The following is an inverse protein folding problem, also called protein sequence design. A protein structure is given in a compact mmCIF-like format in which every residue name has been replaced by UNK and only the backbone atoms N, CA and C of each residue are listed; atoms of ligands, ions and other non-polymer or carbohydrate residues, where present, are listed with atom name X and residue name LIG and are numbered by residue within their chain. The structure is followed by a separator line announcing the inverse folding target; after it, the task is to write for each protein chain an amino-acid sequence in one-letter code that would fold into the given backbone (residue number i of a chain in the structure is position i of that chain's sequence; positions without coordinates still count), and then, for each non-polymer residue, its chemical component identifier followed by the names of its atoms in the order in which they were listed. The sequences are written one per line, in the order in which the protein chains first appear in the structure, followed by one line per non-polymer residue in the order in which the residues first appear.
data_IF_745028900000
#
_entry.id   IF_745028900000
#
_cell.length_a   1.000
_cell.length_b   1.000
_cell.length_c   1.000
_cell.angle_alpha   90.00
_cell.angle_beta   90.00
_cell.angle_gamma   90.00
#
_symmetry.space_group_name_H-M   'P 1'
#
loop_
_entity.id
_entity.type
_entity.pdbx_description
1 polymer ?
#
# COMPACT_ATOMS: atom_id res chain seq x y z
N UNK A 1 -30.37 -34.64 -25.18
CA UNK A 1 -29.00 -34.77 -25.82
C UNK A 1 -28.52 -33.52 -25.33
N UNK A 2 -27.73 -32.88 -24.09
CA UNK A 2 -26.58 -31.43 -24.66
C UNK A 2 -25.56 -31.67 -25.16
N UNK A 3 -25.31 -30.68 -25.87
CA UNK A 3 -24.00 -30.80 -26.33
C UNK A 3 -22.74 -29.47 -25.72
N UNK A 4 -21.77 -30.03 -25.33
CA UNK A 4 -20.49 -29.23 -24.72
C UNK A 4 -19.43 -29.25 -25.28
N UNK A 5 -18.97 -28.12 -25.17
CA UNK A 5 -17.46 -28.11 -26.13
C UNK A 5 -16.20 -28.59 -25.70
N UNK A 6 -15.32 -29.29 -26.03
CA UNK A 6 -14.37 -30.54 -25.67
C UNK A 6 -12.99 -29.49 -25.08
N UNK A 7 -12.65 -29.15 -24.47
CA UNK A 7 -11.83 -27.71 -23.66
C UNK A 7 -10.24 -28.14 -23.93
N UNK A 8 -10.07 -29.20 -24.74
CA UNK A 8 -8.91 -29.36 -25.34
C UNK A 8 -8.69 -28.68 -27.06
N UNK A 9 -10.20 -29.64 -27.80
CA UNK A 9 -9.82 -29.31 -29.02
C UNK A 9 -10.97 -28.28 -29.54
N UNK A 10 -11.97 -27.59 -28.69
CA UNK A 10 -12.76 -26.62 -29.08
C UNK A 10 -14.56 -27.38 -29.55
N UNK A 11 -14.32 -28.59 -30.18
CA UNK A 11 -15.50 -29.30 -31.27
C UNK A 11 -16.25 -29.45 -30.02
N UNK A 12 -17.76 -29.31 -30.48
CA UNK A 12 -18.86 -29.91 -30.00
C UNK A 12 -19.15 -30.99 -30.17
N UNK A 13 -19.23 -31.89 -28.66
CA UNK A 13 -19.42 -32.97 -28.15
C UNK A 13 -20.15 -33.78 -27.41
N UNK A 14 -21.22 -34.53 -27.28
CA UNK A 14 -21.77 -35.28 -26.42
C UNK A 14 -21.85 -35.03 -24.95
N UNK A 15 -22.44 -34.68 -24.32
CA UNK A 15 -22.29 -34.78 -22.78
C UNK A 15 -22.22 -35.91 -21.83
N UNK A 16 -22.89 -36.73 -23.22
CA UNK A 16 -22.25 -38.26 -22.52
C UNK A 16 -21.14 -39.15 -23.25
N UNK A 17 -20.33 -38.17 -24.52
CA UNK A 17 -19.47 -39.44 -24.90
C UNK A 17 -18.29 -39.85 -24.06
N UNK A 18 -17.83 -41.22 -23.64
CA UNK A 18 -16.89 -41.21 -23.37
C UNK A 18 -15.59 -41.21 -23.55
N UNK A 19 -14.79 -40.13 -24.58
CA UNK A 19 -13.68 -39.81 -24.80
C UNK A 19 -14.39 -38.46 -26.09
N UNK A 20 -13.55 -37.29 -26.46
CA UNK A 20 -14.02 -36.28 -27.45
C UNK A 20 -13.33 -37.17 -28.58
N UNK A 21 -14.60 -37.14 -29.90
CA UNK A 21 -13.88 -38.23 -31.21
C UNK A 21 -13.22 -37.53 -32.16
N UNK A 22 -12.67 -36.23 -31.38
CA UNK A 22 -11.65 -35.34 -32.22
C UNK A 22 -10.35 -35.22 -31.55
N UNK A 23 -10.00 -35.21 -30.52
CA UNK A 23 -8.67 -35.37 -29.76
C UNK A 23 -8.61 -36.63 -28.85
N UNK A 24 -9.53 -37.23 -28.65
CA UNK A 24 -9.52 -38.29 -27.94
C UNK A 24 -9.52 -38.22 -26.38
N UNK A 25 -9.98 -36.89 -25.41
CA UNK A 25 -9.57 -36.66 -24.30
C UNK A 25 -10.77 -37.36 -23.58
N UNK A 26 -10.35 -38.16 -22.54
CA UNK A 26 -11.34 -38.90 -21.50
C UNK A 26 -12.32 -38.05 -20.81
N UNK A 27 -13.35 -38.75 -21.31
CA UNK A 27 -14.60 -38.29 -20.53
C UNK A 27 -14.50 -37.74 -19.04
N UNK A 28 -13.99 -38.22 -18.30
CA UNK A 28 -13.42 -37.58 -17.12
C UNK A 28 -12.66 -36.30 -17.19
N UNK A 29 -12.43 -35.91 -18.42
CA UNK A 29 -12.04 -34.31 -18.24
C UNK A 29 -12.95 -33.36 -18.63
N UNK A 30 -14.16 -33.79 -19.40
CA UNK A 30 -15.10 -33.18 -19.50
C UNK A 30 -16.92 -33.18 -18.33
N UNK A 31 -16.77 -34.48 -18.23
CA UNK A 31 -17.78 -34.86 -16.85
C UNK A 31 -17.63 -33.68 -15.90
N UNK A 32 -16.62 -33.48 -15.61
CA UNK A 32 -16.28 -32.77 -14.44
C UNK A 32 -16.73 -31.33 -14.94
N UNK A 33 -16.18 -30.64 -16.25
CA UNK A 33 -16.91 -29.61 -16.33
C UNK A 33 -18.34 -29.05 -15.83
N UNK A 34 -19.04 -30.23 -16.11
CA UNK A 34 -20.68 -30.46 -16.19
C UNK A 34 -21.24 -30.85 -14.94
N UNK A 35 -20.23 -31.20 -13.93
CA UNK A 35 -20.90 -31.28 -12.72
C UNK A 35 -19.93 -30.51 -11.56
N UNK A 36 -19.35 -29.71 -11.72
CA UNK A 36 -18.35 -28.92 -11.12
C UNK A 36 -18.80 -27.62 -10.77
N UNK A 37 -20.24 -27.29 -10.33
CA UNK A 37 -20.75 -26.25 -10.15
C UNK A 37 -20.71 -25.92 -8.45
N UNK A 38 -20.11 -27.12 -7.65
CA UNK A 38 -19.52 -27.05 -6.41
C UNK A 38 -18.94 -26.08 -5.65
N UNK A 39 -17.28 -26.02 -6.34
CA UNK A 39 -16.08 -25.08 -6.49
C UNK A 39 -16.18 -23.97 -6.41
N UNK A 40 -17.37 -23.70 -7.51
CA UNK A 40 -17.61 -21.99 -7.54
C UNK A 40 -18.70 -21.52 -6.46
N UNK A 41 -19.23 -22.21 -6.25
CA UNK A 41 -19.56 -21.34 -4.74
C UNK A 41 -18.92 -21.57 -3.29
N UNK A 42 -18.06 -22.28 -3.91
CA UNK A 42 -16.64 -22.24 -2.68
C UNK A 42 -15.95 -21.15 -3.18
N UNK A 43 -15.26 -20.84 -3.89
CA UNK A 43 -14.83 -19.77 -4.51
C UNK A 43 -15.43 -18.28 -4.03
N UNK A 44 -16.04 -18.22 -3.95
CA UNK A 44 -16.82 -17.06 -3.21
C UNK A 44 -17.35 -16.14 -3.73
N UNK A 45 -17.30 -16.24 -5.59
CA UNK A 45 -17.31 -15.28 -6.43
C UNK A 45 -18.71 -15.31 -6.61
N UNK A 46 -19.42 -13.73 -6.50
CA UNK A 46 -20.72 -13.66 -7.31
C UNK A 46 -20.33 -13.09 -8.87
N UNK A 47 -20.82 -14.48 -9.76
CA UNK A 47 -20.59 -14.46 -10.68
C UNK A 47 -21.85 -12.72 -11.75
N UNK A 48 -22.69 -12.86 -10.83
CA UNK A 48 -23.61 -11.88 -11.71
C UNK A 48 -23.26 -10.21 -11.48
N UNK A 49 -22.90 -10.03 -10.35
CA UNK A 49 -21.77 -9.17 -10.47
C UNK A 49 -20.41 -8.31 -10.74
N UNK A 50 -19.94 -9.48 -11.28
CA UNK A 50 -18.29 -9.57 -11.63
C UNK A 50 -18.60 -8.33 -12.48
N UNK A 51 -19.01 -8.10 -13.68
CA UNK A 51 -18.88 -6.67 -14.85
C UNK A 51 -19.26 -5.77 -14.07
N UNK A 52 -19.66 -5.47 -13.25
CA UNK A 52 -19.54 -4.13 -12.39
C UNK A 52 -18.12 -4.39 -11.05
N UNK A 53 -18.02 -5.14 -10.88
CA UNK A 53 -16.65 -5.21 -10.33
C UNK A 53 -15.59 -4.53 -11.48
N UNK A 54 -15.32 -5.36 -12.11
CA UNK A 54 -14.34 -4.70 -13.39
C UNK A 54 -14.52 -3.22 -13.79
N UNK A 55 -15.74 -3.17 -13.58
CA UNK A 55 -15.96 -1.17 -13.73
C UNK A 55 -15.63 -0.94 -12.79
N UNK A 56 -15.52 -1.13 -11.63
CA UNK A 56 -15.77 -0.13 -10.31
C UNK A 56 -13.95 -0.21 -10.24
N UNK A 57 -13.39 -1.33 -10.47
CA UNK A 57 -11.42 -1.42 -10.25
C UNK A 57 -11.30 -0.83 -11.59
N UNK A 58 -11.57 -0.85 -12.52
CA UNK A 58 -11.19 0.31 -13.63
C UNK A 58 -11.40 2.09 -13.35
N UNK A 59 -12.00 2.38 -12.99
CA UNK A 59 -12.42 3.32 -12.61
C UNK A 59 -11.56 3.84 -11.45
N UNK A 60 -11.26 2.52 -10.39
CA UNK A 60 -10.41 3.03 -8.70
C UNK A 60 -9.20 2.80 -9.20
N UNK A 61 -8.68 2.21 -10.04
CA UNK A 61 -7.12 1.73 -10.83
C UNK A 61 -6.59 3.23 -11.79
N UNK A 62 -7.95 3.65 -12.35
CA UNK A 62 -7.56 5.03 -12.83
C UNK A 62 -7.36 6.12 -11.91
N UNK A 63 -8.05 6.55 -11.21
CA UNK A 63 -8.21 7.40 -10.00
C UNK A 63 -7.03 7.00 -9.02
N UNK A 64 -6.14 6.37 -8.87
CA UNK A 64 -5.20 5.55 -7.92
C UNK A 64 -3.74 6.23 -8.69
N UNK A 65 -4.21 5.79 -10.16
CA UNK A 65 -3.18 6.30 -11.24
C UNK A 65 -3.20 7.94 -11.31
N UNK A 66 -3.67 8.62 -11.33
CA UNK A 66 -3.72 10.39 -11.55
C UNK A 66 -2.27 10.86 -11.20
N UNK A 67 -1.97 11.23 -11.85
CA UNK A 67 -0.94 11.82 -12.16
C UNK A 67 -0.20 12.79 -11.05
N UNK A 68 -1.30 13.44 -10.07
CA UNK A 68 -0.93 14.77 -9.37
C UNK A 68 -0.50 14.21 -7.82
N UNK A 69 -0.46 12.65 -7.57
CA UNK A 69 -0.31 12.33 -6.43
C UNK A 69 0.55 11.25 -6.22
N UNK A 70 1.48 10.39 -5.46
CA UNK A 70 2.19 9.89 -4.65
C UNK A 70 1.59 9.10 -4.56
N UNK A 71 1.07 7.58 -4.57
CA UNK A 71 0.54 5.76 -4.28
C UNK A 71 1.13 5.79 -2.77
N UNK A 72 0.47 5.80 -1.50
CA UNK A 72 1.07 5.53 -0.54
C UNK A 72 0.95 3.80 -0.42
N UNK A 73 1.17 3.03 0.52
CA UNK A 73 1.08 1.96 0.77
C UNK A 73 0.25 1.73 1.32
N UNK A 74 -1.16 2.36 1.67
CA UNK A 74 -2.09 2.20 2.43
C UNK A 74 -3.27 2.30 1.03
N UNK A 75 -2.92 3.23 -0.15
CA UNK A 75 -3.61 3.22 -1.04
C UNK A 75 -4.12 2.08 -2.05
N UNK A 76 -2.55 1.24 -2.02
CA UNK A 76 -2.36 0.01 -2.84
C UNK A 76 -2.80 -0.62 -2.07
N UNK A 77 -2.85 -1.21 -0.65
CA UNK A 77 -3.55 -2.05 -0.01
C UNK A 77 -5.11 -1.83 -0.19
N UNK A 78 -5.81 -0.70 0.03
CA UNK A 78 -7.05 -0.55 0.03
C UNK A 78 -7.34 -1.22 -1.67
N UNK A 79 -6.70 -1.14 -2.67
CA UNK A 79 -7.17 -2.32 -3.50
C UNK A 79 -6.66 -3.46 -3.98
N UNK A 80 -5.70 -3.43 -3.17
CA UNK A 80 -5.69 -5.20 -2.93
C UNK A 80 -7.04 -5.59 -2.22
N UNK A 81 -6.98 -5.13 -0.98
CA UNK A 81 -8.27 -5.96 0.13
C UNK A 81 -9.37 -5.69 -1.29
N UNK A 82 -10.03 -4.42 -1.72
CA UNK A 82 -10.98 -4.96 -2.29
C UNK A 82 -11.65 -5.96 -3.57
N UNK A 83 -10.01 -5.93 -3.81
CA UNK A 83 -10.26 -7.11 -5.74
C UNK A 83 -9.10 -8.09 -5.43
N UNK A 84 -8.70 -7.83 -4.34
CA UNK A 84 -7.91 -9.13 -4.41
C UNK A 84 -8.15 -10.46 -4.02
N UNK A 85 -9.05 -11.06 -3.45
CA UNK A 85 -10.14 -12.18 -3.81
C UNK A 85 -10.88 -12.72 -5.35
N UNK A 86 -10.96 -11.36 -5.91
CA UNK A 86 -11.23 -11.58 -6.93
C UNK A 86 -10.21 -11.95 -8.15
N UNK A 87 -9.06 -11.34 -7.97
CA UNK A 87 -7.77 -11.78 -8.71
C UNK A 87 -7.07 -13.26 -8.18
N UNK A 88 -7.42 -13.39 -7.08
CA UNK A 88 -7.09 -14.66 -6.76
C UNK A 88 -7.93 -16.10 -7.57
N UNK A 89 -9.17 -15.94 -7.35
CA UNK A 89 -10.20 -16.59 -7.38
C UNK A 89 -9.60 -16.66 -9.58
N UNK A 90 -9.60 -15.42 -10.18
CA UNK A 90 -9.99 -15.16 -11.72
C UNK A 90 -8.44 -15.91 -11.83
N UNK A 91 -7.00 -16.41 -11.14
CA UNK A 91 -6.20 -16.52 -11.73
C UNK A 91 -6.28 -17.96 -11.92
N UNK A 92 -7.31 -18.97 -10.80
CA UNK A 92 -7.14 -20.21 -11.01
C UNK A 92 -7.82 -20.53 -12.59
N UNK A 93 -7.21 -21.46 -13.43
CA UNK A 93 -7.39 -21.24 -14.63
C UNK A 93 -8.56 -22.09 -14.99
N UNK A 94 -9.18 -22.81 -14.46
CA UNK A 94 -10.59 -23.45 -14.50
C UNK A 94 -11.74 -22.14 -14.31
N UNK A 95 -11.58 -21.49 -13.01
CA UNK A 95 -12.23 -20.56 -13.19
C UNK A 95 -12.45 -19.55 -14.24
N UNK A 96 -10.71 -19.64 -14.69
CA UNK A 96 -11.06 -17.97 -16.03
C UNK A 96 -11.80 -18.73 -17.02
N UNK A 97 -11.56 -20.03 -17.32
CA UNK A 97 -12.05 -20.77 -18.55
C UNK A 97 -13.46 -20.97 -18.55
N UNK A 98 -14.32 -20.76 -17.46
CA UNK A 98 -15.48 -21.24 -16.96
C UNK A 98 -16.24 -19.76 -17.34
N UNK A 99 -15.55 -18.78 -16.26
CA UNK A 99 -15.96 -17.25 -17.01
C UNK A 99 -15.97 -17.05 -18.20
N UNK A 100 -14.87 -17.43 -18.89
CA UNK A 100 -14.84 -16.93 -20.54
C UNK A 100 -15.80 -17.89 -21.55
N UNK A 101 -15.86 -18.93 -21.11
CA UNK A 101 -16.97 -19.95 -21.66
C UNK A 101 -18.71 -19.62 -21.51
N UNK A 102 -18.80 -18.80 -20.09
CA UNK A 102 -20.20 -18.17 -19.94
C UNK A 102 -20.16 -16.83 -20.34
N UNK A 103 -19.26 -15.64 -20.72
CA UNK A 103 -19.19 -14.92 -20.40
C UNK A 103 -20.55 -14.44 -21.34
N UNK A 104 -20.87 -14.27 -22.33
CA UNK A 104 -22.42 -13.56 -22.97
C UNK A 104 -23.69 -14.12 -21.86
N UNK A 105 -23.50 -15.22 -20.97
CA UNK A 105 -24.94 -15.57 -20.19
C UNK A 105 -24.56 -14.67 -19.16
N UNK A 106 -23.35 -14.55 -18.71
CA UNK A 106 -22.98 -13.40 -17.09
C UNK A 106 -23.08 -12.24 -17.02
N UNK A 107 -23.01 -11.67 -18.62
CA UNK A 107 -22.77 -10.27 -19.27
C UNK A 107 -21.39 -9.69 -18.65
N UNK A 108 -20.02 -10.74 -18.99
CA UNK A 108 -19.38 -10.14 -18.75
C UNK A 108 -18.16 -9.98 -19.70
N UNK A 109 -17.51 -8.56 -20.16
CA UNK A 109 -16.76 -8.49 -20.72
C UNK A 109 -15.10 -9.50 -20.34
N UNK A 110 -14.60 -9.55 -21.64
CA UNK A 110 -13.48 -10.68 -21.79
C UNK A 110 -12.10 -9.70 -21.59
N UNK A 111 -12.84 -8.80 -21.73
CA UNK A 111 -11.11 -7.88 -22.21
C UNK A 111 -11.01 -7.01 -20.93
N UNK A 112 -11.77 -6.48 -20.29
CA UNK A 112 -12.25 -6.01 -18.69
C UNK A 112 -11.31 -7.11 -17.97
N UNK A 113 -11.94 -8.09 -18.44
CA UNK A 113 -11.47 -8.99 -16.96
C UNK A 113 -10.21 -9.40 -17.35
N UNK A 114 -9.25 -9.12 -18.45
CA UNK A 114 -7.90 -9.79 -19.23
C UNK A 114 -7.47 -8.22 -18.52
N UNK A 115 -7.42 -7.26 -18.73
CA UNK A 115 -6.67 -6.01 -18.18
C UNK A 115 -7.28 -5.81 -16.98
N UNK A 116 -8.57 -6.37 -15.89
CA UNK A 116 -8.40 -6.26 -14.77
C UNK A 116 -6.91 -7.37 -14.06
N UNK A 117 -7.00 -8.57 -14.51
CA UNK A 117 -5.44 -9.97 -14.00
C UNK A 117 -4.44 -9.59 -14.68
N UNK A 118 -3.90 -8.51 -15.67
CA UNK A 118 -2.79 -7.74 -16.16
C UNK A 118 -2.41 -6.87 -15.16
N UNK A 119 -3.67 -5.68 -14.96
CA UNK A 119 -3.68 -5.11 -13.93
C UNK A 119 -3.01 -5.14 -12.19
N UNK A 120 -3.95 -6.15 -11.97
CA UNK A 120 -3.48 -6.72 -10.70
C UNK A 120 -1.92 -7.18 -10.39
N UNK A 121 -1.73 -8.03 -11.52
CA UNK A 121 -0.27 -9.04 -11.63
C UNK A 121 1.38 -7.49 -11.66
N UNK A 122 0.93 -6.54 -12.22
CA UNK A 122 2.03 -5.76 -12.40
C UNK A 122 1.80 -4.39 -11.49
N UNK A 123 0.44 -4.79 -11.04
CA UNK A 123 0.39 -3.37 -9.70
C UNK A 123 1.39 -2.91 -8.91
N UNK A 124 2.25 -3.75 -8.15
CA UNK A 124 3.70 -3.16 -7.85
C UNK A 124 4.72 -2.42 -8.49
N UNK A 125 4.98 -3.08 -9.81
CA UNK A 125 5.55 -2.45 -10.63
C UNK A 125 5.11 -1.56 -11.06
N UNK A 126 3.80 -1.31 -11.76
CA UNK A 126 3.10 0.05 -12.21
C UNK A 126 3.46 1.06 -11.04
N UNK A 127 3.25 0.76 -9.47
CA UNK A 127 3.17 1.57 -8.45
C UNK A 127 4.77 2.35 -8.34
N UNK A 128 5.56 1.16 -8.57
CA UNK A 128 7.27 1.56 -8.49
C UNK A 128 7.26 2.89 -9.39
N UNK A 129 6.98 2.53 -10.41
CA UNK A 129 7.35 3.33 -11.41
C UNK A 129 6.63 4.36 -11.84
N UNK A 130 5.14 4.85 -11.44
CA UNK A 130 4.49 6.05 -11.24
C UNK A 130 5.24 6.68 -10.45
N UNK A 131 5.19 6.61 -9.05
CA UNK A 131 5.97 6.48 -7.54
C UNK A 131 7.41 7.38 -7.84
N UNK A 132 8.26 6.90 -8.51
CA UNK A 132 9.61 6.87 -9.28
C UNK A 132 9.27 8.58 -10.41
N UNK A 133 8.48 8.51 -11.31
CA UNK A 133 8.19 9.28 -12.12
C UNK A 133 7.00 10.74 -11.47
N UNK A 134 6.78 10.84 -10.35
CA UNK A 134 6.23 11.35 -9.59
C UNK A 134 7.41 12.43 -8.90
N UNK A 135 8.01 11.28 -8.08
CA UNK A 135 9.25 12.07 -7.52
C UNK A 135 10.28 13.26 -8.61
N UNK A 136 10.49 12.49 -9.60
CA UNK A 136 11.64 13.11 -10.60
C UNK A 136 10.79 14.12 -11.33
N UNK A 137 9.10 14.51 -11.18
CA UNK A 137 8.56 15.65 -11.34
C UNK A 137 8.48 16.61 -10.39
N UNK A 138 8.88 16.01 -9.19
CA UNK A 138 8.37 16.97 -8.23
C UNK A 138 10.15 17.55 -7.61
N UNK A 139 10.60 16.79 -7.81
CA UNK A 139 12.38 17.41 -7.67
C UNK A 139 12.46 18.65 -8.59
N UNK A 140 12.29 18.15 -10.00
CA UNK A 140 12.31 19.50 -11.00
C UNK A 140 11.63 20.72 -10.70
N UNK A 141 10.13 20.48 -10.46
CA UNK A 141 9.47 21.92 -9.93
C UNK A 141 9.50 22.15 -8.80
N UNK A 142 9.85 21.73 -7.82
CA UNK A 142 10.30 22.23 -6.98
C UNK A 142 12.01 22.53 -6.39
N UNK A 143 12.76 22.27 -7.73
CA UNK A 143 14.14 22.89 -7.73
C UNK A 143 14.98 23.69 -6.57
N UNK A 144 14.28 25.06 -7.04
CA UNK A 144 14.65 26.39 -6.12
C UNK A 144 13.82 26.52 -4.67
N UNK A 145 13.18 25.51 -4.64
CA UNK A 145 12.37 25.33 -3.13
C UNK A 145 13.77 24.52 -2.53
N UNK A 146 13.99 23.59 -2.52
CA UNK A 146 14.82 22.41 -2.43
C UNK A 146 16.85 23.29 -2.25
N UNK A 147 17.16 24.38 -3.25
CA UNK A 147 17.78 24.79 -3.38
C UNK A 147 18.19 25.92 -2.02
N UNK A 148 16.93 26.50 -1.94
CA UNK A 148 16.69 27.38 -0.52
C UNK A 148 15.73 26.77 0.94
N UNK A 149 15.42 25.79 0.77
CA UNK A 149 14.75 25.14 1.82
C UNK A 149 15.23 25.24 3.48
N UNK A 150 16.33 25.39 3.97
CA UNK A 150 16.84 25.17 5.06
C UNK A 150 17.86 26.81 5.18
N UNK A 151 18.28 27.59 3.84
CA UNK A 151 19.40 28.64 4.30
C UNK A 151 18.51 29.96 4.81
N UNK A 152 17.29 29.37 5.74
CA UNK A 152 17.63 30.59 6.75
C UNK A 152 18.20 29.96 8.34
N UNK A 153 18.33 28.81 8.44
CA UNK A 153 19.12 27.92 9.33
C UNK A 153 20.91 27.86 9.26
N UNK A 154 21.33 27.68 8.23
CA UNK A 154 22.31 27.94 7.56
C UNK A 154 22.58 28.51 5.80
N UNK A 155 23.10 28.87 5.57
CA UNK A 155 23.47 29.55 3.86
C UNK A 155 24.14 28.18 3.54
N UNK A 156 25.07 27.55 4.18
CA UNK A 156 25.72 26.47 3.30
C UNK A 156 25.06 25.35 2.96
N UNK A 157 24.11 24.78 4.26
CA UNK A 157 23.29 23.96 3.94
C UNK A 157 22.74 23.54 2.54
N UNK A 158 23.09 22.33 1.72
CA UNK A 158 22.50 22.32 0.40
C UNK A 158 22.41 20.61 1.08
N UNK A 159 20.68 20.03 0.30
CA UNK A 159 20.30 19.11 0.41
C UNK A 159 21.14 18.37 -0.59
N UNK A 160 21.29 17.28 -0.59
CA UNK A 160 21.81 16.42 -1.99
C UNK A 160 20.42 15.24 -2.32
N UNK A 161 20.31 15.11 -3.57
CA UNK A 161 19.65 14.59 -4.54
C UNK A 161 18.39 13.16 -3.84
N UNK A 162 19.47 12.24 -3.04
CA UNK A 162 19.00 11.60 -2.44
C UNK A 162 17.86 12.08 -1.01
N UNK A 163 18.56 12.94 -0.57
CA UNK A 163 17.82 13.37 0.55
C UNK A 163 16.62 14.53 0.01
N UNK A 164 16.69 14.94 -0.71
CA UNK A 164 15.37 15.82 -1.79
C UNK A 164 14.52 14.43 -1.53
N UNK A 165 14.95 13.30 -2.14
CA UNK A 165 14.04 12.12 -2.86
C UNK A 165 13.35 11.91 -1.63
N UNK A 166 14.01 11.53 -0.33
CA UNK A 166 13.68 10.84 0.58
C UNK A 166 12.54 11.90 1.50
N UNK A 167 12.69 13.27 1.38
CA UNK A 167 12.14 15.07 1.37
C UNK A 167 10.29 14.86 0.97
N UNK A 168 10.49 14.43 -0.55
CA UNK A 168 9.45 14.34 -1.25
C UNK A 168 8.53 13.10 -1.08
N UNK A 169 8.87 12.06 -0.79
CA UNK A 169 8.55 10.42 -0.77
C UNK A 169 7.30 10.72 0.19
N UNK A 170 6.07 10.28 -0.05
CA UNK A 170 4.96 10.65 0.92
C UNK A 170 4.40 9.39 0.97
N UNK A 171 5.21 8.16 1.72
CA UNK A 171 4.08 7.07 1.55
C UNK A 171 4.23 7.05 3.23
N UNK A 172 3.33 6.21 4.12
CA UNK A 172 2.80 5.67 5.31
C UNK A 172 4.23 5.37 6.14
N UNK A 173 5.10 4.38 5.38
CA UNK A 173 6.08 4.22 6.36
C UNK A 173 7.52 4.74 5.15
N UNK A 174 8.21 5.33 5.90
CA UNK A 174 9.37 6.07 5.00
C UNK A 174 10.60 5.49 6.08
N UNK A 175 11.74 4.69 5.59
CA UNK A 175 12.93 4.36 6.12
C UNK A 175 14.07 5.11 5.47
N UNK A 176 14.40 6.48 6.25
CA UNK A 176 16.00 7.00 5.60
C UNK A 176 17.11 5.80 6.34
N UNK A 177 17.72 5.30 5.60
CA UNK A 177 19.22 4.73 5.92
C UNK A 177 20.30 5.74 5.76
N UNK A 178 21.08 6.32 6.70
CA UNK A 178 22.07 6.60 6.52
C UNK A 178 23.12 6.85 7.71
N UNK A 179 24.82 7.13 7.20
CA UNK A 179 25.48 6.84 7.94
C UNK A 179 26.21 7.93 8.80
N UNK A 180 26.51 7.85 10.19
CA UNK A 180 26.59 9.37 11.49
C UNK A 180 27.19 10.38 10.18
N UNK A 181 27.00 11.19 10.87
CA UNK A 181 26.74 12.38 9.99
C UNK A 181 26.44 12.76 8.39
N UNK A 182 25.94 12.04 7.38
CA UNK A 182 24.78 12.18 6.95
C UNK A 182 23.59 13.10 6.57
N UNK A 183 23.59 13.82 7.54
CA UNK A 183 22.63 14.70 7.45
C UNK A 183 21.22 14.43 7.74
N UNK A 184 21.13 12.76 8.53
CA UNK A 184 19.59 12.35 9.01
C UNK A 184 18.89 13.71 9.87
N UNK A 185 19.59 14.55 10.60
CA UNK A 185 18.75 15.63 11.15
C UNK A 185 18.22 16.92 10.41
N UNK A 186 19.04 17.16 9.55
CA UNK A 186 18.99 17.93 8.46
C UNK A 186 17.60 17.48 7.70
N UNK A 187 17.59 16.55 7.03
CA UNK A 187 16.30 16.12 5.76
C UNK A 187 15.27 15.98 6.84
N UNK A 188 15.22 15.35 8.06
CA UNK A 188 14.36 15.29 8.72
C UNK A 188 13.99 16.67 8.90
N UNK A 189 14.70 17.82 9.28
CA UNK A 189 14.21 19.27 9.34
C UNK A 189 13.42 19.75 8.20
N UNK A 190 14.40 19.21 6.78
CA UNK A 190 13.59 19.56 5.51
C UNK A 190 12.33 18.83 5.38
N UNK A 191 12.03 17.55 5.80
CA UNK A 191 10.47 17.23 5.72
C UNK A 191 9.74 17.79 6.29
N UNK A 192 10.09 18.23 7.59
CA UNK A 192 8.79 18.95 8.59
C UNK A 192 8.55 20.29 8.30
N UNK A 193 9.50 20.91 7.17
CA UNK A 193 9.19 22.18 6.94
C UNK A 193 8.37 22.37 4.98
N UNK A 194 8.40 21.18 4.68
CA UNK A 194 8.29 20.63 3.38
C UNK A 194 6.86 20.11 3.00
N UNK A 195 6.78 19.02 4.78
CA UNK A 195 5.31 18.99 4.80
C UNK A 195 3.99 20.42 5.18
N UNK A 196 4.80 21.09 5.90
CA UNK A 196 3.95 22.49 6.20
C UNK A 196 3.98 22.79 5.06
N UNK A 197 4.96 23.41 4.23
CA UNK A 197 5.22 24.44 3.37
C UNK A 197 4.24 24.42 2.14
N UNK A 198 4.70 22.76 1.45
CA UNK A 198 3.76 22.21 0.16
C UNK A 198 2.74 21.65 0.42
N UNK A 199 2.45 20.42 1.27
CA UNK A 199 1.38 19.60 2.21
C UNK A 199 0.29 20.29 2.68
N UNK A 200 0.50 21.34 3.04
CA UNK A 200 -0.23 22.29 4.22
C UNK A 200 -0.84 21.87 5.15
N UNK A 201 0.42 20.37 5.86
CA UNK A 201 0.25 19.71 6.90
C UNK A 201 0.03 20.70 8.30
N UNK A 202 -0.84 20.82 9.01
CA UNK A 202 -1.18 21.38 10.25
C UNK A 202 0.58 21.41 11.37
N UNK A 203 1.47 22.06 11.50
CA UNK A 203 2.47 21.48 12.58
C UNK A 203 1.87 21.20 13.95
N UNK A 204 0.90 21.03 14.28
CA UNK A 204 0.21 20.62 15.91
C UNK A 204 -0.07 18.92 15.04
N UNK A 205 0.22 18.59 13.57
CA UNK A 205 0.02 17.01 13.84
C UNK A 205 0.75 16.39 13.54
N UNK A 206 2.09 17.10 13.35
CA UNK A 206 3.75 16.61 12.88
C UNK A 206 4.19 16.36 14.18
N UNK A 207 4.66 14.96 15.09
CA UNK A 207 5.30 14.74 15.88
C UNK A 207 6.87 14.45 15.50
N UNK A 208 7.47 14.60 16.29
CA UNK A 208 9.07 14.36 16.14
C UNK A 208 9.71 13.83 17.25
N UNK A 209 9.64 12.89 16.81
CA UNK A 209 10.34 11.46 17.94
C UNK A 209 11.80 11.40 18.13
N UNK A 210 12.94 11.31 19.17
CA UNK A 210 13.66 10.67 19.24
C UNK A 210 14.41 10.17 20.90
N UNK A 211 15.45 9.97 20.66
CA UNK A 211 16.10 8.78 21.65
C UNK A 211 16.31 9.76 22.97
N UNK A 212 17.58 10.53 22.42
CA UNK A 212 17.96 11.11 23.35
C UNK A 212 17.70 12.49 23.60
N UNK A 213 17.80 13.33 25.02
CA UNK A 213 17.71 14.85 25.36
C UNK A 213 18.38 15.44 24.53
N UNK A 214 19.81 15.39 23.97
CA UNK A 214 20.41 16.05 23.02
C UNK A 214 20.05 16.25 21.71
N UNK A 215 19.68 15.11 20.92
CA UNK A 215 19.02 15.10 19.94
C UNK A 215 17.95 15.81 19.60
N UNK A 216 16.84 15.83 20.46
CA UNK A 216 15.78 16.61 20.70
C UNK A 216 15.77 18.56 20.97
N UNK A 217 17.07 18.47 21.94
CA UNK A 217 17.65 20.03 21.56
C UNK A 217 17.70 20.34 20.13
N UNK A 218 18.72 19.67 19.81
CA UNK A 218 19.24 19.96 18.21
C UNK A 218 17.84 20.20 17.71
N UNK A 219 17.54 19.22 17.22
CA UNK A 219 15.80 18.69 16.25
C UNK A 219 15.40 20.53 16.86
N UNK A 220 15.02 20.80 18.13
CA UNK A 220 14.27 22.02 18.88
C UNK A 220 14.63 23.28 18.13
N UNK A 221 16.21 23.53 18.16
CA UNK A 221 16.89 24.31 17.82
C UNK A 221 16.38 24.59 15.94
N UNK A 222 17.08 24.02 15.26
CA UNK A 222 16.56 23.74 14.01
C UNK A 222 14.91 23.86 13.67
N UNK A 223 14.08 23.02 14.14
CA UNK A 223 12.58 23.28 13.54
C UNK A 223 11.97 23.94 14.35
N UNK A 224 11.96 24.39 15.37
CA UNK A 224 10.77 25.38 16.15
C UNK A 224 11.73 26.58 15.91
N UNK A 225 13.33 26.79 16.15
CA UNK A 225 13.40 28.22 16.44
C UNK A 225 14.11 28.47 15.15
N UNK A 226 14.74 27.87 14.10
CA UNK A 226 15.65 28.01 13.03
C UNK A 226 14.36 28.20 11.46
N UNK A 227 13.33 27.48 11.56
CA UNK A 227 12.21 27.95 10.80
C UNK A 227 10.99 28.26 11.51
N UNK A 228 10.96 28.26 12.83
CA UNK A 228 9.83 28.88 12.92
C UNK A 228 8.23 27.79 13.25
N UNK A 229 8.45 26.70 13.14
CA UNK A 229 7.26 25.86 12.75
C UNK A 229 7.64 24.86 14.50
N UNK A 230 6.13 25.18 14.93
CA UNK A 230 5.98 24.94 16.30
C UNK A 230 5.41 23.05 16.09
N UNK A 231 5.49 22.26 15.48
CA UNK A 231 5.85 20.94 15.77
C UNK A 231 6.47 20.85 17.08
N UNK A 232 6.08 19.69 17.87
CA UNK A 232 6.09 18.84 18.59
C UNK A 232 6.99 17.57 18.39
N UNK A 233 7.82 18.41 19.37
CA UNK A 233 8.93 17.28 19.16
C UNK A 233 9.82 16.60 21.36
N UNK A 234 9.60 15.77 20.87
CA UNK A 234 9.93 14.67 22.31
C UNK A 234 10.59 13.60 22.16
N UNK A 235 10.80 13.16 23.39
CA UNK A 235 12.01 11.65 23.57
C UNK A 235 10.63 10.64 23.45
N UNK A 236 10.34 9.63 23.51
CA UNK A 236 9.67 8.13 22.75
C UNK A 236 9.26 8.33 24.31
N UNK A 237 9.96 7.86 25.31
CA UNK A 237 9.29 8.21 26.64
C UNK A 237 8.66 9.24 27.13
N UNK A 238 8.46 10.68 27.00
CA UNK A 238 7.86 11.79 26.61
C UNK A 238 6.69 11.28 26.27
N UNK A 239 6.84 11.15 25.08
CA UNK A 239 5.84 10.50 24.09
C UNK A 239 4.60 9.97 24.50
N UNK A 240 5.05 8.53 24.67
CA UNK A 240 4.77 7.91 25.49
C UNK A 240 3.85 7.85 26.62
N UNK A 241 4.72 8.83 27.89
CA UNK A 241 3.43 9.17 28.94
C UNK A 241 2.74 9.93 28.83
N UNK A 242 2.66 11.04 27.39
CA UNK A 242 1.63 11.56 27.16
C UNK A 242 0.43 11.14 26.49
N UNK A 243 0.37 9.72 26.27
CA UNK A 243 -0.47 8.98 25.66
C UNK A 243 -1.22 8.12 26.51
N UNK A 244 -0.44 7.60 27.45
CA UNK A 244 -0.58 7.00 29.40
C UNK A 244 -1.72 8.09 29.74
N UNK A 245 -1.36 9.61 29.85
CA UNK A 245 -1.91 10.25 30.75
C UNK A 245 -3.00 10.66 30.41
N UNK A 246 -3.23 10.73 29.10
CA UNK A 246 -4.39 11.27 28.08
C UNK A 246 -5.69 10.02 28.14
N UNK A 247 -4.91 8.81 28.37
CA UNK A 247 -6.47 7.73 28.71
C UNK A 247 -6.64 7.05 30.28
N UNK A 248 -5.71 7.67 30.99
CA UNK A 248 -5.74 6.82 32.87
C UNK A 248 -6.80 7.91 33.16
N UNK A 249 -6.99 7.54 33.81
CA UNK A 249 -8.14 8.40 35.11
C UNK A 249 -7.98 9.30 35.95
N UNK A 250 -6.60 8.29 36.30
CA UNK A 250 -5.48 9.09 37.57
C UNK A 250 -4.01 9.29 36.28
N UNK A 251 -3.96 10.26 36.99
CA UNK A 251 -1.90 10.88 36.16
C UNK A 251 -0.96 9.26 36.62
N UNK A 252 -0.59 8.35 35.35
CA UNK A 252 0.46 7.60 36.03
C UNK A 252 1.53 8.07 36.40
N UNK A 253 1.90 7.40 37.86
CA UNK A 253 2.84 7.29 38.80
C UNK A 253 4.52 7.20 37.87
N UNK A 254 5.68 7.29 37.53
CA UNK A 254 6.73 7.33 37.01
C UNK A 254 7.65 6.54 38.48
N UNK A 255 7.10 5.34 38.10
CA UNK A 255 8.03 4.25 38.87
C UNK A 255 9.44 4.08 38.27
N UNK A 256 10.47 5.11 39.09
CA UNK A 256 11.64 4.76 38.85
C UNK A 256 12.98 3.52 39.02
N UNK A 257 12.04 2.69 39.76
CA UNK A 257 12.39 1.53 40.47
C UNK A 257 12.57 0.50 39.04
N UNK A 258 14.14 -0.22 39.58
CA UNK A 258 14.55 -0.91 38.31
C UNK A 258 13.86 -1.84 37.54
N UNK A 259 14.27 -2.64 36.77
CA UNK A 259 13.92 -3.23 35.52
C UNK A 259 13.48 -4.66 36.24
N UNK A 260 13.68 -5.00 37.21
CA UNK A 260 13.09 -5.90 37.85
C UNK A 260 11.59 -6.12 38.03
N UNK A 261 10.90 -4.68 38.28
CA UNK A 261 9.37 -4.78 38.36
C UNK A 261 8.94 -4.90 36.80
N UNK A 262 9.72 -4.39 35.67
CA UNK A 262 9.00 -4.49 34.47
C UNK A 262 9.08 -6.05 34.19
N UNK A 263 10.18 -6.57 34.46
CA UNK A 263 10.16 -7.88 34.46
C UNK A 263 9.09 -8.59 34.96
N UNK A 264 8.99 -8.45 36.16
CA UNK A 264 8.27 -9.07 37.29
C UNK A 264 6.60 -9.02 36.93
N UNK A 265 6.05 -8.41 36.15
CA UNK A 265 4.41 -7.77 35.81
C UNK A 265 4.53 -8.32 34.01
N UNK A 266 5.46 -8.80 33.41
CA UNK A 266 5.68 -9.26 32.27
C UNK A 266 5.64 -11.22 32.52
N UNK A 267 6.32 -11.35 33.38
CA UNK A 267 6.08 -12.96 33.80
C UNK A 267 4.56 -13.25 34.56
N UNK A 268 4.29 -12.29 35.50
CA UNK A 268 3.11 -12.90 35.97
C UNK A 268 2.01 -12.56 34.71
N UNK A 269 2.03 -12.09 33.45
CA UNK A 269 0.90 -11.89 32.44
C UNK A 269 1.12 -12.70 31.23
N UNK A 270 2.38 -13.70 31.70
CA UNK A 270 2.32 -14.58 30.79
C UNK A 270 1.41 -15.93 31.07
N UNK A 271 0.65 -16.85 29.95
CA UNK A 271 -0.09 -17.93 30.42
C UNK A 271 1.00 -19.30 30.49
#
# INVERSE_FOLDING_TARGET
MALIRCPECGNSISDRAEKCPHCGLPASYFSSLSKNTPHMKEAGLDYKNLQNVLISFERDHAQLFSAEHYISHRDAQRLRDTYGKYNESLTNKLIFQYVCNNAAAIRVDIDSLRRFLRQMQSLDGDITAHNTTYVDRALERDKDYFDNILKQIDPNIQLDEEQRRAVITDDDYCLLVAGAGAGKTTTMAAKVKYLVEKKSIDPGEIIVISYTNKAIGELRDRINKGLGIPAKICTFHAFAYDIVKQFSAEPPEINFSSQQIIFDIHCEKAP
#
